data_IF_393317357043
#
_entry.id   IF_393317357043
#
_cell.length_a   1.000
_cell.length_b   1.000
_cell.length_c   1.000
_cell.angle_alpha   90.00
_cell.angle_beta   90.00
_cell.angle_gamma   90.00
#
_symmetry.space_group_name_H-M   'P 1'
#
loop_
_entity.id
_entity.type
_entity.pdbx_description
1 polymer ?
#
# COMPACT_ATOMS: atom_id res chain seq x y z
N UNK A 1 23.61 9.05 -5.51
CA UNK A 1 22.62 9.57 -4.81
C UNK A 1 21.81 8.34 -4.23
N UNK A 2 21.32 8.13 -2.87
CA UNK A 2 21.38 6.55 -2.90
C UNK A 2 19.76 6.52 -3.38
N UNK A 3 19.37 4.87 -4.09
CA UNK A 3 18.27 5.14 -4.56
C UNK A 3 16.90 4.71 -3.70
N UNK A 4 15.64 5.21 -3.90
CA UNK A 4 14.72 4.35 -3.81
C UNK A 4 14.62 2.86 -3.64
N UNK A 5 14.45 2.18 -2.50
CA UNK A 5 14.21 0.86 -2.55
C UNK A 5 12.17 0.60 -3.23
N UNK A 6 12.37 -0.60 -3.82
CA UNK A 6 10.70 -0.88 -3.46
C UNK A 6 11.01 -2.45 -3.42
N UNK A 7 10.13 -2.95 -2.23
CA UNK A 7 10.16 -4.09 -2.10
C UNK A 7 9.44 -4.79 -2.58
N UNK A 8 9.25 -5.18 -3.44
CA UNK A 8 8.17 -6.27 -4.21
C UNK A 8 7.52 -7.66 -3.80
N UNK A 9 6.40 -7.39 -3.01
CA UNK A 9 6.08 -8.71 -1.97
C UNK A 9 5.22 -10.08 -2.47
N UNK A 10 4.88 -9.59 -3.64
CA UNK A 10 4.40 -10.54 -4.86
C UNK A 10 4.57 -9.77 -6.10
N UNK A 11 3.29 -10.93 -7.14
CA UNK A 11 2.86 -10.32 -8.60
C UNK A 11 1.71 -9.98 -8.63
N UNK A 12 1.20 -8.67 -8.76
CA UNK A 12 -0.41 -9.28 -9.32
C UNK A 12 -0.70 -10.57 -10.18
N UNK A 13 -1.83 -11.24 -10.28
CA UNK A 13 -2.14 -12.12 -11.00
C UNK A 13 -1.89 -11.81 -12.35
N UNK A 14 -1.67 -13.14 -13.02
CA UNK A 14 -1.08 -13.05 -14.62
C UNK A 14 -1.87 -12.33 -15.32
N UNK A 15 -3.48 -12.83 -15.14
CA UNK A 15 -4.56 -11.74 -15.86
C UNK A 15 -4.17 -10.27 -15.92
N UNK A 16 -3.98 -9.87 -14.62
CA UNK A 16 -3.84 -8.60 -14.38
C UNK A 16 -2.31 -7.46 -15.50
N UNK A 17 -1.69 -8.88 -14.85
CA UNK A 17 -0.52 -8.63 -15.45
C UNK A 17 -0.51 -8.23 -16.93
N UNK A 18 -1.28 -9.37 -17.88
CA UNK A 18 -1.28 -9.22 -19.47
C UNK A 18 -2.21 -7.87 -19.95
N UNK A 19 -3.10 -7.64 -19.30
CA UNK A 19 -4.14 -6.79 -19.38
C UNK A 19 -3.07 -5.17 -18.80
N UNK A 20 -2.59 -5.32 -17.98
CA UNK A 20 -2.17 -3.92 -17.08
C UNK A 20 -0.40 -4.03 -17.18
N UNK A 21 -0.27 -4.33 -15.77
CA UNK A 21 1.24 -4.28 -15.94
C UNK A 21 1.28 -5.14 -14.41
N UNK A 22 2.25 -5.34 -14.05
CA UNK A 22 2.73 -5.95 -12.77
C UNK A 22 3.06 -4.55 -11.76
N UNK A 23 3.07 -4.86 -10.39
CA UNK A 23 3.05 -3.79 -9.23
C UNK A 23 4.32 -2.90 -8.97
N UNK A 24 5.36 -3.29 -9.86
CA UNK A 24 7.03 -2.51 -10.25
C UNK A 24 6.82 -1.45 -11.37
N UNK A 25 5.60 -1.58 -12.32
CA UNK A 25 5.02 -0.25 -13.27
C UNK A 25 4.57 0.04 -12.90
N UNK A 26 3.73 0.10 -12.14
CA UNK A 26 2.32 0.66 -11.32
C UNK A 26 2.84 1.47 -10.90
N UNK A 27 3.58 1.25 -9.59
CA UNK A 27 4.30 2.11 -8.62
C UNK A 27 5.14 3.12 -9.79
N UNK A 28 5.89 2.84 -10.35
CA UNK A 28 6.83 3.80 -10.85
C UNK A 28 5.67 4.66 -11.97
N UNK A 29 4.75 4.40 -12.52
CA UNK A 29 3.95 4.87 -13.50
C UNK A 29 3.00 6.02 -12.85
N UNK A 30 2.10 5.82 -11.63
CA UNK A 30 1.43 6.66 -10.56
C UNK A 30 2.28 7.01 -9.75
N UNK A 31 3.17 7.18 -9.20
CA UNK A 31 3.80 7.83 -7.97
C UNK A 31 5.18 8.59 -9.06
N UNK A 32 5.06 8.92 -10.15
CA UNK A 32 6.07 9.73 -10.92
C UNK A 32 7.75 9.13 -10.34
N UNK A 33 7.84 8.10 -10.37
CA UNK A 33 9.42 7.52 -10.21
C UNK A 33 10.23 7.56 -10.98
N UNK A 34 11.22 7.89 -10.93
CA UNK A 34 11.94 7.77 -12.21
C UNK A 34 13.16 6.72 -12.01
N UNK A 35 12.81 5.86 -13.21
CA UNK A 35 13.58 4.42 -13.09
C UNK A 35 14.79 3.80 -12.68
N UNK A 36 15.74 4.90 -13.13
CA UNK A 36 17.11 5.03 -12.71
C UNK A 36 17.08 5.27 -11.39
N UNK A 37 16.32 5.80 -10.59
CA UNK A 37 16.30 5.92 -9.22
C UNK A 37 15.72 4.68 -7.97
N UNK A 38 15.12 4.02 -8.67
CA UNK A 38 14.42 3.01 -8.35
C UNK A 38 15.27 1.04 -8.01
N UNK A 39 15.22 0.77 -6.92
CA UNK A 39 16.15 -0.63 -6.57
C UNK A 39 14.66 -1.43 -6.71
N UNK A 40 14.65 -2.40 -7.30
CA UNK A 40 13.24 -3.40 -7.06
C UNK A 40 14.13 -4.46 -6.44
N UNK A 41 13.68 -5.10 -5.11
CA UNK A 41 14.05 -6.33 -4.48
C UNK A 41 12.72 -7.42 -4.46
N UNK A 42 12.52 -8.24 -5.06
CA UNK A 42 11.81 -9.57 -5.04
C UNK A 42 12.03 -10.20 -4.31
N UNK A 43 11.32 -10.12 -2.97
CA UNK A 43 10.67 -10.63 -1.70
C UNK A 43 11.18 -12.23 -1.47
N UNK A 44 9.58 -12.77 -2.27
CA UNK A 44 9.59 -13.81 -2.48
C UNK A 44 10.55 -15.17 -3.00
N UNK A 45 11.32 -14.75 -4.13
CA UNK A 45 11.86 -15.16 -4.92
C UNK A 45 13.82 -15.41 -3.76
N UNK A 46 13.50 -14.60 -2.53
CA UNK A 46 14.95 -14.79 -1.58
C UNK A 46 15.38 -13.63 -1.99
N UNK A 47 15.58 -13.21 -2.62
CA UNK A 47 16.38 -11.84 -2.99
C UNK A 47 16.08 -10.89 -1.68
N UNK A 48 17.59 -10.41 -1.44
CA UNK A 48 17.60 -9.30 -0.15
C UNK A 48 18.04 -8.00 -0.44
N UNK A 49 17.28 -6.92 0.06
CA UNK A 49 17.78 -5.28 0.12
C UNK A 49 19.11 -5.28 0.61
N UNK A 50 19.85 -4.11 0.39
CA UNK A 50 20.92 -4.42 1.22
C UNK A 50 20.55 -3.72 2.73
N UNK A 51 21.44 -3.37 3.43
CA UNK A 51 21.18 -2.33 4.61
C UNK A 51 20.25 -1.40 4.17
N UNK A 52 19.39 -1.11 5.50
CA UNK A 52 18.54 0.55 5.32
C UNK A 52 19.28 1.71 5.10
N UNK A 53 20.36 2.07 5.69
CA UNK A 53 21.30 2.79 5.10
C UNK A 53 21.72 3.30 3.45
N UNK A 54 21.38 2.07 3.26
CA UNK A 54 21.71 2.14 1.28
C UNK A 54 20.94 3.20 0.74
N UNK A 55 19.47 3.06 1.41
CA UNK A 55 18.85 3.69 0.53
C UNK A 55 18.14 5.09 0.91
N UNK A 56 17.40 5.94 -0.18
CA UNK A 56 16.62 7.59 0.64
C UNK A 56 15.07 6.98 0.85
N UNK A 57 14.66 5.88 1.25
CA UNK A 57 13.55 5.67 1.39
C UNK A 57 13.18 4.23 0.85
N UNK A 58 11.66 3.60 1.36
CA UNK A 58 11.33 2.21 0.86
C UNK A 58 10.08 2.27 0.61
N UNK A 59 9.53 1.79 -0.88
CA UNK A 59 7.89 1.70 -0.84
C UNK A 59 7.89 -0.14 -0.76
N UNK A 60 7.00 -0.43 -0.36
CA UNK A 60 6.62 -1.88 0.15
C UNK A 60 4.72 -1.99 -1.29
N UNK A 61 5.24 -3.21 -1.73
CA UNK A 61 3.90 -3.19 -2.53
C UNK A 61 2.72 -4.11 -1.74
N UNK A 62 1.71 -4.10 -2.37
CA UNK A 62 0.62 -5.09 -2.27
C UNK A 62 1.32 -6.65 -2.26
N UNK A 63 0.56 -7.62 -2.11
CA UNK A 63 0.88 -9.15 -2.38
C UNK A 63 -0.44 -10.18 -2.42
N UNK A 64 -0.45 -11.09 -3.50
CA UNK A 64 -1.41 -11.97 -2.74
C UNK A 64 -1.10 -12.88 -1.69
N UNK A 65 -0.31 -12.99 -1.00
CA UNK A 65 0.34 -13.83 0.62
C UNK A 65 -0.36 -13.29 1.51
N UNK A 66 -0.80 -13.78 2.71
CA UNK A 66 -1.54 -13.61 3.76
C UNK A 66 -0.21 -12.66 5.09
N UNK A 67 -0.33 -11.75 5.46
CA UNK A 67 0.48 -11.66 6.57
C UNK A 67 0.86 -12.45 7.97
N UNK A 68 -0.22 -12.87 8.04
CA UNK A 68 -1.28 -14.27 9.05
C UNK A 68 -0.28 -15.70 8.38
N UNK A 69 0.83 -15.49 7.13
CA UNK A 69 1.60 -16.66 7.00
C UNK A 69 2.65 -16.91 7.41
N UNK A 70 3.24 -15.58 7.77
CA UNK A 70 4.49 -15.48 8.22
C UNK A 70 5.26 -16.21 7.58
N UNK A 71 5.57 -16.10 6.19
CA UNK A 71 6.57 -16.80 5.16
C UNK A 71 8.02 -16.00 5.76
N UNK A 72 8.65 -16.72 5.65
CA UNK A 72 10.29 -16.63 5.61
C UNK A 72 10.56 -15.40 5.49
N UNK A 73 10.37 -14.76 3.91
CA UNK A 73 10.79 -13.62 3.76
C UNK A 73 9.90 -12.49 3.82
N UNK A 74 8.66 -12.88 4.81
CA UNK A 74 8.10 -12.26 4.88
C UNK A 74 8.25 -11.23 6.83
N UNK A 75 8.74 -12.14 7.09
CA UNK A 75 9.09 -12.10 8.94
C UNK A 75 10.72 -11.22 8.19
N UNK A 76 11.81 -12.18 7.23
CA UNK A 76 13.01 -11.09 7.14
C UNK A 76 12.79 -10.10 7.17
N UNK A 77 11.85 -9.30 5.80
CA UNK A 77 11.18 -8.06 6.09
C UNK A 77 10.75 -7.39 6.72
N UNK A 78 9.99 -7.95 7.57
CA UNK A 78 9.15 -7.10 9.13
C UNK A 78 10.38 -7.09 9.62
N UNK A 79 11.19 -7.91 9.83
CA UNK A 79 12.76 -7.42 10.58
C UNK A 79 13.61 -6.03 10.31
N UNK A 80 13.66 -5.99 8.99
CA UNK A 80 14.53 -4.93 8.00
C UNK A 80 13.83 -4.15 8.10
N UNK A 81 12.13 -3.75 8.41
CA UNK A 81 11.41 -2.79 8.56
C UNK A 81 11.68 -2.36 10.29
N UNK A 82 11.97 -3.03 11.12
CA UNK A 82 12.21 -2.85 12.29
C UNK A 82 13.58 -1.85 11.99
N UNK A 83 14.47 -1.97 11.34
CA UNK A 83 15.64 -1.53 11.44
C UNK A 83 15.31 -0.23 10.45
N UNK A 84 14.99 -0.32 9.78
CA UNK A 84 14.24 1.37 8.91
C UNK A 84 13.47 2.07 9.70
N UNK A 85 13.03 2.10 10.24
CA UNK A 85 12.06 2.58 11.96
C UNK A 85 13.14 3.42 12.67
N UNK A 86 13.82 2.60 13.09
CA UNK A 86 14.89 2.97 14.13
C UNK A 86 16.24 4.17 13.45
N UNK A 87 16.15 4.18 12.17
CA UNK A 87 17.01 4.97 11.64
C UNK A 87 15.99 6.44 10.77
N UNK A 88 14.78 6.42 11.35
CA UNK A 88 13.58 6.70 10.65
C UNK A 88 13.60 6.97 9.11
N UNK A 89 14.01 6.02 8.54
CA UNK A 89 13.63 5.90 6.91
C UNK A 89 12.26 5.96 6.55
N UNK A 90 12.28 7.05 5.71
CA UNK A 90 11.10 7.67 4.79
C UNK A 90 10.36 6.07 4.74
N UNK A 91 9.18 5.52 4.92
CA UNK A 91 8.56 4.05 4.41
C UNK A 91 7.34 4.38 3.88
N UNK A 92 7.01 4.17 2.79
CA UNK A 92 5.70 3.92 2.07
C UNK A 92 4.93 2.21 2.09
N UNK A 93 4.20 2.32 2.78
CA UNK A 93 3.40 0.64 2.68
C UNK A 93 2.10 0.95 2.40
N UNK A 94 1.96 0.00 1.22
CA UNK A 94 0.51 -0.44 0.67
C UNK A 94 0.20 -1.61 0.67
N UNK A 95 -1.33 -1.67 1.27
CA UNK A 95 -2.02 -2.68 1.01
C UNK A 95 -1.14 -4.10 2.02
N UNK A 96 -0.83 -5.10 1.67
CA UNK A 96 -0.21 -5.89 2.25
C UNK A 96 0.91 -5.11 2.96
N UNK A 97 1.94 -4.18 2.31
CA UNK A 97 2.79 -3.55 2.97
C UNK A 97 2.79 -2.67 4.39
N UNK A 98 1.29 -1.84 4.52
CA UNK A 98 0.33 -1.79 4.70
C UNK A 98 0.51 -2.40 6.77
N UNK A 99 -0.05 -3.59 6.24
CA UNK A 99 -0.24 -4.56 7.05
C UNK A 99 0.64 -5.22 7.83
N UNK A 100 2.00 -5.53 7.14
CA UNK A 100 3.65 -6.17 7.23
C UNK A 100 4.03 -4.92 8.36
N UNK A 101 3.71 -3.65 8.03
CA UNK A 101 4.50 -2.66 8.84
C UNK A 101 3.50 -2.44 10.38
N UNK A 102 2.71 -3.08 10.26
CA UNK A 102 1.76 -2.54 11.54
C UNK A 102 2.56 -4.19 12.18
N UNK A 103 2.65 -5.35 11.41
CA UNK A 103 2.83 -6.55 12.05
C UNK A 103 4.24 -6.59 12.72
N UNK A 104 4.90 -5.91 12.17
CA UNK A 104 6.48 -5.94 12.49
C UNK A 104 6.65 -5.05 14.01
N UNK A 105 5.36 -4.15 13.69
CA UNK A 105 5.62 -3.01 15.23
C UNK A 105 4.69 -3.39 16.28
N UNK A 106 4.28 -5.04 15.92
CA UNK A 106 3.43 -5.69 16.89
C UNK A 106 1.93 -5.27 17.30
N UNK A 107 1.69 -4.85 15.93
CA UNK A 107 -0.09 -4.59 15.53
C UNK A 107 -0.16 -6.39 15.32
N UNK A 108 -1.60 -6.20 15.47
CA UNK A 108 -2.24 -7.66 14.94
C UNK A 108 -3.04 -7.66 13.36
N UNK A 109 -2.60 -8.49 12.46
CA UNK A 109 -3.39 -8.23 11.19
C UNK A 109 -3.67 -9.48 11.43
N UNK A 110 -5.02 -9.87 10.05
CA UNK A 110 -5.82 -10.75 10.48
C UNK A 110 -6.78 -10.79 9.31
N UNK A 111 -7.75 -11.59 8.38
CA UNK A 111 -8.72 -11.72 8.11
C UNK A 111 -9.84 -10.79 7.93
N UNK A 112 -9.89 -9.99 7.29
CA UNK A 112 -10.95 -8.77 8.01
C UNK A 112 -12.59 -9.01 8.20
N UNK A 113 -12.94 -9.02 9.73
CA UNK A 113 -14.01 -9.72 9.98
C UNK A 113 -15.54 -9.61 9.22
N UNK A 114 -15.39 -9.04 8.45
CA UNK A 114 -16.59 -9.05 7.23
C UNK A 114 -16.56 -8.87 6.24
N UNK A 115 -14.99 -10.11 5.95
CA UNK A 115 -14.68 -10.27 4.51
C UNK A 115 -14.12 -9.25 3.92
N UNK A 116 -13.72 -9.63 2.40
CA UNK A 116 -12.98 -8.73 1.73
C UNK A 116 -13.46 -7.08 1.06
N UNK A 117 -12.80 -6.12 1.16
CA UNK A 117 -13.23 -4.98 1.10
C UNK A 117 -13.03 -4.79 -0.12
N UNK A 118 -13.41 -4.60 -1.68
CA UNK A 118 -13.10 -4.27 -3.08
C UNK A 118 -13.78 -3.26 -3.90
N UNK A 119 -12.95 -2.90 -4.95
CA UNK A 119 -13.76 -1.40 -5.79
C UNK A 119 -13.53 -0.41 -5.19
N UNK A 120 -13.53 0.93 -6.28
CA UNK A 120 -13.58 1.94 -5.82
C UNK A 120 -14.16 2.60 -4.50
N UNK A 121 -13.83 2.92 -2.93
CA UNK A 121 -15.05 2.84 -2.14
C UNK A 121 -14.26 4.60 -1.57
N UNK A 122 -14.96 4.85 -0.22
CA UNK A 122 -14.96 6.62 0.08
C UNK A 122 -13.80 5.74 1.40
N UNK A 123 -13.20 7.04 1.11
CA UNK A 123 -12.41 7.31 2.55
C UNK A 123 -12.53 8.12 2.68
N UNK A 124 -12.50 8.35 4.17
CA UNK A 124 -12.50 9.75 5.27
C UNK A 124 -11.35 10.03 6.11
N UNK A 125 -11.02 10.81 5.81
CA UNK A 125 -9.78 11.40 6.66
C UNK A 125 -10.32 11.58 8.35
N UNK A 126 -9.53 11.52 9.10
CA UNK A 126 -9.79 11.27 10.79
C UNK A 126 -9.57 13.17 10.99
N UNK A 127 -9.91 13.47 12.48
CA UNK A 127 -9.42 15.05 12.71
C UNK A 127 -7.94 15.03 12.97
N UNK A 128 -7.69 13.79 13.27
CA UNK A 128 -5.55 13.71 13.62
C UNK A 128 -5.22 13.64 12.46
N UNK A 129 -5.55 13.74 10.90
CA UNK A 129 -5.31 13.85 9.35
C UNK A 129 -4.83 15.10 9.69
N UNK A 130 -5.66 16.50 10.23
CA UNK A 130 -5.28 17.78 9.82
C UNK A 130 -3.88 18.08 10.18
N UNK A 131 -3.35 17.28 10.66
CA UNK A 131 -2.04 17.84 10.96
C UNK A 131 -0.72 17.93 10.42
N UNK A 132 -1.17 16.09 9.58
CA UNK A 132 -0.22 15.77 8.95
C UNK A 132 -0.15 16.63 7.58
N UNK A 133 1.27 16.96 7.11
CA UNK A 133 1.81 17.79 5.97
C UNK A 133 1.74 16.84 4.62
N UNK A 134 1.81 15.73 4.79
CA UNK A 134 1.54 14.82 3.85
C UNK A 134 0.19 14.55 3.46
N UNK A 135 -0.66 15.17 4.01
CA UNK A 135 -2.31 14.91 3.93
C UNK A 135 -2.63 16.26 3.60
N UNK A 136 -2.36 16.95 3.54
CA UNK A 136 -2.45 18.69 2.79
C UNK A 136 -2.86 18.74 2.10
N UNK A 137 -4.04 19.10 1.33
CA UNK A 137 -4.61 19.16 0.32
C UNK A 137 -5.80 18.32 -0.05
N UNK A 138 -5.55 17.11 0.44
CA UNK A 138 -6.64 15.92 0.23
C UNK A 138 -8.04 16.59 1.09
N UNK A 139 -9.21 16.08 0.03
CA UNK A 139 -10.36 16.43 0.49
C UNK A 139 -10.84 15.64 1.91
N UNK A 140 -11.66 15.90 2.99
CA UNK A 140 -11.90 15.66 4.48
C UNK A 140 -12.55 13.71 3.81
N UNK A 141 -13.14 13.44 2.52
CA UNK A 141 -13.31 12.48 1.84
C UNK A 141 -13.21 12.24 0.49
N UNK A 142 -12.23 11.53 -0.18
CA UNK A 142 -11.91 10.89 -1.33
C UNK A 142 -12.50 9.72 -1.24
N UNK A 143 -12.10 9.27 -2.98
CA UNK A 143 -12.16 8.10 -3.40
C UNK A 143 -10.51 7.09 -3.51
N UNK A 144 -10.79 6.23 -3.04
CA UNK A 144 -9.75 4.95 -3.24
C UNK A 144 -9.93 3.93 -4.01
N UNK A 145 -8.81 3.06 -4.67
CA UNK A 145 -9.33 1.89 -4.86
C UNK A 145 -8.76 0.69 -3.95
N UNK A 146 -9.50 -0.27 -3.31
CA UNK A 146 -9.84 -1.27 -2.54
C UNK A 146 -9.82 -2.78 -3.14
N UNK A 147 -8.79 -3.48 -2.57
CA UNK A 147 -8.90 -5.23 -2.81
C UNK A 147 -8.01 -5.18 -1.72
N UNK A 148 -8.80 -6.02 -0.74
CA UNK A 148 -7.94 -7.23 0.47
C UNK A 148 -8.92 -7.46 1.22
N UNK A 149 -8.37 -8.78 1.67
CA UNK A 149 -9.31 -10.22 2.53
C UNK A 149 -8.47 -9.73 3.89
N UNK A 150 -7.49 -9.23 4.01
CA UNK A 150 -7.03 -9.14 5.65
C UNK A 150 -6.69 -7.76 5.81
N UNK A 151 -6.86 -7.46 6.75
CA UNK A 151 -6.84 -5.93 7.27
C UNK A 151 -5.49 -5.92 8.50
N UNK A 152 -5.08 -4.56 9.35
CA UNK A 152 -4.86 -4.67 10.37
C UNK A 152 -6.17 -4.24 11.05
N UNK A 153 -5.88 -5.31 12.15
CA UNK A 153 -7.49 -5.25 13.48
C UNK A 153 -7.19 -4.37 14.59
N UNK A 154 -5.83 -4.37 14.91
CA UNK A 154 -5.49 -3.48 16.18
C UNK A 154 -4.00 -2.92 15.69
N UNK A 155 -3.83 -1.56 15.39
CA UNK A 155 -2.50 -1.06 15.25
C UNK A 155 -1.61 -0.99 16.59
N UNK A 156 -0.60 -0.89 16.16
CA UNK A 156 0.43 -1.03 17.26
C UNK A 156 0.47 0.51 17.75
N UNK A 157 0.51 0.36 19.59
CA UNK A 157 -0.06 2.06 19.93
C UNK A 157 1.08 2.92 19.75
N UNK A 158 2.49 2.98 19.00
CA UNK A 158 2.73 4.17 17.80
C UNK A 158 2.04 4.34 17.30
N UNK A 159 1.26 3.73 17.01
CA UNK A 159 0.84 4.10 15.34
C UNK A 159 -0.34 5.54 15.64
N UNK A 160 -0.48 6.34 14.58
CA UNK A 160 -2.09 6.93 14.27
C UNK A 160 -2.35 6.71 13.56
N UNK A 161 -4.28 6.99 13.74
CA UNK A 161 -5.01 6.20 12.85
C UNK A 161 -5.02 7.36 12.21
N UNK A 162 -5.03 7.72 10.68
CA UNK A 162 -5.59 9.19 10.28
C UNK A 162 -6.59 8.93 9.02
N UNK A 163 -7.16 7.81 8.73
CA UNK A 163 -8.44 8.00 7.66
C UNK A 163 -8.96 6.07 8.06
N UNK A 164 -10.08 6.24 7.66
CA UNK A 164 -11.23 5.19 7.77
C UNK A 164 -11.63 5.15 6.66
N UNK A 165 -12.42 3.92 6.27
CA UNK A 165 -13.92 3.64 5.45
C UNK A 165 -14.83 3.23 5.88
N UNK A 166 -16.08 2.41 5.25
CA UNK A 166 -16.86 2.04 5.87
C UNK A 166 -17.13 0.77 6.57
N UNK A 167 -15.89 0.28 6.06
CA UNK A 167 -15.99 -1.36 6.44
C UNK A 167 -14.88 -1.08 7.71
N UNK A 168 -13.53 -0.41 7.15
CA UNK A 168 -12.02 -0.65 7.82
C UNK A 168 -11.79 0.51 8.45
N UNK A 169 -11.36 0.42 10.06
CA UNK A 169 -11.43 1.74 10.24
C UNK A 169 -9.54 2.58 9.97
N UNK A 170 -8.92 1.29 9.58
CA UNK A 170 -7.48 2.13 9.62
C UNK A 170 -6.83 2.18 8.02
N UNK A 171 -7.63 2.45 7.45
CA UNK A 171 -6.96 2.66 5.71
C UNK A 171 -5.83 3.60 6.03
N UNK A 172 -5.58 4.68 7.15
CA UNK A 172 -4.16 5.34 6.34
C UNK A 172 -3.52 5.20 8.02
N UNK A 173 -2.14 4.65 8.09
CA UNK A 173 -1.85 4.73 9.71
C UNK A 173 -0.55 5.27 8.72
N UNK A 174 -0.14 6.45 10.06
CA UNK A 174 1.20 6.77 10.17
C UNK A 174 2.17 6.45 11.40
N UNK A 175 3.37 5.93 11.62
CA UNK A 175 4.37 5.49 12.12
C UNK A 175 5.62 6.50 12.37
N UNK A 176 5.48 7.54 13.09
CA UNK A 176 6.25 8.43 13.45
C UNK A 176 6.67 9.69 12.32
N UNK A 177 7.84 10.27 12.11
CA UNK A 177 7.73 11.40 11.33
C UNK A 177 7.62 10.69 9.41
N UNK A 178 8.32 10.03 9.45
CA UNK A 178 8.32 9.34 8.05
C UNK A 178 8.52 8.43 7.45
N UNK A 179 7.28 7.69 8.36
CA UNK A 179 6.39 5.93 7.66
C UNK A 179 5.06 6.47 7.66
N UNK A 180 3.88 6.05 6.42
CA UNK A 180 3.01 6.46 6.32
C UNK A 180 2.26 5.15 5.10
N UNK A 181 1.28 4.65 5.69
CA UNK A 181 0.94 3.49 4.75
C UNK A 181 -0.77 3.04 4.83
N UNK A 182 -1.02 2.62 3.54
CA UNK A 182 -2.45 2.86 2.92
C UNK A 182 -3.00 1.68 3.03
N UNK A 183 -4.21 1.13 3.34
CA UNK A 183 -4.73 -0.12 3.03
C UNK A 183 -5.35 -0.20 1.90
N UNK A 184 -5.39 1.14 1.18
CA UNK A 184 -6.01 0.98 -0.41
C UNK A 184 -4.55 1.02 -0.86
N UNK A 185 -5.29 1.02 -2.34
CA UNK A 185 -4.12 1.11 -3.44
C UNK A 185 -4.13 2.12 -4.64
N UNK A 186 -2.76 3.48 -3.78
CA UNK A 186 -3.06 4.20 -4.71
C UNK A 186 -1.85 4.59 -5.97
N UNK A 187 -1.28 3.15 -6.08
CA UNK A 187 -0.59 2.98 -7.59
C UNK A 187 -1.73 2.31 -8.89
N UNK A 188 -3.13 1.96 -8.12
CA UNK A 188 -4.33 1.30 -9.28
C UNK A 188 -5.03 2.92 -9.68
N UNK A 189 -5.45 2.57 -11.00
CA UNK A 189 -5.96 3.75 -11.48
C UNK A 189 -7.52 3.07 -11.69
N UNK A 190 -8.23 3.46 -12.17
CA UNK A 190 -9.67 2.83 -12.26
C UNK A 190 -9.82 1.89 -12.88
N UNK A 191 -9.28 1.29 -14.28
CA UNK A 191 -9.15 0.67 -15.28
C UNK A 191 -7.95 -0.73 -14.72
N UNK A 192 -7.11 -0.76 -13.78
CA UNK A 192 -6.79 -1.57 -13.03
C UNK A 192 -8.15 -2.58 -11.98
N UNK A 193 -8.68 -1.27 -11.30
CA UNK A 193 -9.58 -1.90 -10.51
C UNK A 193 -10.64 -2.78 -11.15
N UNK A 194 -10.73 -1.86 -12.48
CA UNK A 194 -12.09 -3.20 -13.08
C UNK A 194 -11.49 -4.26 -13.32
N UNK A 195 -9.67 -4.41 -14.00
CA UNK A 195 -9.46 -5.36 -14.52
C UNK A 195 -9.42 -6.65 -13.05
N UNK A 196 -9.53 -6.01 -11.98
CA UNK A 196 -9.49 -7.27 -10.61
C UNK A 196 -10.88 -7.25 -10.62
N UNK A 197 -11.89 -6.32 -10.74
CA UNK A 197 -13.59 -6.72 -10.30
C UNK A 197 -13.84 -7.74 -11.17
N UNK A 198 -13.26 -7.67 -12.82
CA UNK A 198 -13.73 -8.88 -13.58
C UNK A 198 -13.24 -10.23 -13.37
N UNK A 199 -11.54 -10.30 -12.82
CA UNK A 199 -11.09 -11.51 -12.45
C UNK A 199 -11.82 -12.10 -11.31
N UNK A 200 -12.23 -11.70 -9.96
CA UNK A 200 -13.30 -11.89 -8.87
C UNK A 200 -14.83 -12.11 -9.62
N UNK A 201 -14.98 -11.36 -10.59
CA UNK A 201 -16.75 -12.05 -10.76
C UNK A 201 -16.26 -13.21 -11.98
N UNK A 202 -15.47 -13.58 -12.24
CA UNK A 202 -14.80 -15.11 -13.25
C UNK A 202 -14.44 -15.92 -11.72
N UNK A 203 -13.90 -15.72 -11.06
CA UNK A 203 -13.31 -16.62 -9.91
C UNK A 203 -14.57 -16.89 -8.84
N UNK A 204 -15.53 -16.48 -8.69
CA UNK A 204 -16.46 -16.74 -7.69
C UNK A 204 -17.66 -16.42 -8.32
N UNK A 205 -18.51 -17.23 -8.99
CA UNK A 205 -19.76 -17.09 -10.26
C UNK A 205 -20.90 -16.77 -8.95
N UNK A 206 -21.24 -17.12 -7.81
CA UNK A 206 -21.89 -17.19 -6.82
C UNK A 206 -21.95 -15.29 -6.60
N UNK A 207 -20.85 -14.68 -6.35
CA UNK A 207 -20.77 -13.06 -6.24
C UNK A 207 -20.97 -11.69 -7.65
N UNK A 208 -21.17 -12.74 -8.52
CA UNK A 208 -20.48 -11.91 -9.73
C UNK A 208 -21.00 -10.92 -10.48
N UNK A 209 -22.78 -10.91 -10.15
CA UNK A 209 -23.52 -9.78 -9.85
C UNK A 209 -23.28 -8.37 -9.03
N UNK A 210 -22.65 -9.09 -7.77
CA UNK A 210 -22.23 -8.01 -6.94
C UNK A 210 -21.02 -7.12 -7.70
N UNK A 211 -19.91 -8.02 -8.26
CA UNK A 211 -18.64 -7.52 -8.42
C UNK A 211 -18.90 -6.61 -10.10
N UNK A 212 -20.17 -7.24 -10.58
CA UNK A 212 -20.26 -6.10 -11.57
C UNK A 212 -20.95 -5.08 -11.60
N UNK A 213 -21.44 -4.84 -10.08
CA UNK A 213 -22.50 -3.59 -10.27
C UNK A 213 -21.43 -2.50 -9.71
N UNK A 214 -20.15 -2.96 -9.00
CA UNK A 214 -18.98 -2.18 -8.41
C UNK A 214 -18.14 -1.94 -9.82
N UNK A 215 -17.88 -2.30 -11.17
CA UNK A 215 -17.61 -1.93 -12.20
C UNK A 215 -17.81 -0.95 -13.21
N UNK A 216 -19.10 -0.29 -12.64
CA UNK A 216 -19.90 1.13 -13.00
C UNK A 216 -18.84 2.07 -12.23
N UNK A 217 -18.54 1.32 -11.20
CA UNK A 217 -18.27 2.53 -10.38
C UNK A 217 -16.88 2.60 -10.31
N UNK A 218 -15.78 2.19 -10.89
CA UNK A 218 -14.44 1.57 -11.02
C UNK A 218 -14.51 2.89 -11.10
N UNK A 219 -13.10 3.97 -10.96
CA UNK A 219 -12.97 5.10 -11.25
C UNK A 219 -11.32 5.31 -11.31
N UNK A 220 -10.37 6.56 -11.65
CA UNK A 220 -9.43 7.12 -11.45
C UNK A 220 -9.74 7.59 -10.06
N UNK A 221 -8.29 7.41 -9.26
CA UNK A 221 -8.35 8.26 -7.45
C UNK A 221 -7.32 8.90 -7.25
N UNK A 222 -7.17 10.42 -8.20
CA UNK A 222 -5.95 11.21 -8.10
C UNK A 222 -5.81 11.77 -6.72
N UNK A 223 -6.79 11.76 -5.84
CA UNK A 223 -6.31 12.06 -4.44
C UNK A 223 -5.53 11.08 -3.52
N UNK A 224 -6.04 9.68 -3.78
CA UNK A 224 -5.23 8.61 -3.41
C UNK A 224 -3.87 8.41 -3.72
N UNK A 225 -3.71 8.63 -5.44
CA UNK A 225 -2.44 8.82 -5.88
C UNK A 225 -1.91 9.75 -5.27
N UNK A 226 -2.12 10.71 -5.22
CA UNK A 226 -1.29 12.14 -4.83
C UNK A 226 -0.60 11.73 -3.11
N UNK A 227 -1.09 10.84 -2.48
CA UNK A 227 -0.25 10.45 -1.87
C UNK A 227 1.59 9.45 -1.60
N UNK A 228 0.98 8.59 -2.85
CA UNK A 228 2.33 7.93 -3.24
C UNK A 228 2.84 9.11 -3.89
N UNK A 229 2.83 10.07 -5.07
CA UNK A 229 3.53 11.15 -5.59
C UNK A 229 4.26 12.41 -4.73
N UNK A 230 3.20 12.26 -3.36
CA UNK A 230 3.64 13.46 -2.56
C UNK A 230 5.02 12.60 -1.57
N UNK A 231 5.06 11.54 -1.22
CA UNK A 231 5.96 10.47 -0.65
C UNK A 231 6.86 10.99 -1.66
N UNK A 232 6.97 10.09 -2.98
CA UNK A 232 8.14 10.12 -3.74
C UNK A 232 8.99 11.89 -3.98
N UNK A 233 7.95 12.68 -3.91
CA UNK A 233 8.47 14.17 -4.62
C UNK A 233 8.93 14.81 -2.75
N UNK A 234 8.60 14.22 -2.13
CA UNK A 234 9.02 14.53 -0.18
C UNK A 234 10.84 13.94 -0.30
N UNK A 235 11.43 12.33 -1.13
CA UNK A 235 12.52 12.32 -0.87
C UNK A 235 13.04 13.40 -1.33
N UNK A 236 12.86 13.95 -2.58
CA UNK A 236 13.94 14.98 -2.80
C UNK A 236 14.29 16.38 -1.99
N UNK A 237 13.16 16.72 -1.32
CA UNK A 237 14.05 17.56 -0.26
C UNK A 237 14.36 17.30 0.93
N UNK A 238 14.46 16.01 1.58
CA UNK A 238 15.33 15.52 2.60
C UNK A 238 16.61 14.86 2.31
N UNK A 239 17.22 15.65 1.21
CA UNK A 239 18.38 15.44 0.32
C UNK A 239 19.10 16.31 0.48
N UNK A 240 18.84 17.16 0.53
CA UNK A 240 19.40 18.47 0.60
C UNK A 240 19.73 18.94 1.80
N UNK A 241 20.01 18.18 3.24
CA UNK A 241 20.83 18.60 3.94
C UNK A 241 22.47 18.00 4.09
#
# INVERSE_FOLDING_TARGET
MKPLLLMQTGDAPEAIQRERANFTQMFVQQGNIAAERLQTVFLPAGEQPLPPEAYCGVIITGSEAMVTERLPWSEQAAEWLRQAMRISLPIFGVCYGHQLLAHALGGKVDYHPQGMEVGTLDVTLLPAAAHDPRLAGLPTRFKANLIHSQSVLEPPGSAEVLAHSAQDPYQILRYGPYALTTQFHPEFDGATMQSYLNLLAESHPQRQAAYQHKLHQAGDTPFSQQLLQGFVAGLGAQLKC
#
